data_IF_141678069962
#
_entry.id   IF_141678069962
#
_cell.length_a   1.000
_cell.length_b   1.000
_cell.length_c   1.000
_cell.angle_alpha   90.00
_cell.angle_beta   90.00
_cell.angle_gamma   90.00
#
_symmetry.space_group_name_H-M   'P 1'
#
loop_
_entity.id
_entity.type
_entity.pdbx_description
1 polymer ?
#
# COMPACT_ATOMS: atom_id res chain seq x y z
N UNK A 1 20.87 -30.62 -5.61
CA UNK A 1 20.35 -30.41 -4.70
C UNK A 1 20.43 -28.57 -4.53
N UNK A 2 21.49 -28.47 -4.98
CA UNK A 2 21.60 -26.73 -5.10
C UNK A 2 20.48 -25.90 -6.11
N UNK A 3 20.31 -26.75 -7.04
CA UNK A 3 19.34 -26.05 -8.42
C UNK A 3 18.34 -25.64 -8.47
N UNK A 4 17.39 -26.74 -7.22
CA UNK A 4 15.92 -26.56 -6.63
C UNK A 4 16.00 -25.63 -5.52
N UNK A 5 17.27 -25.15 -4.23
CA UNK A 5 16.82 -24.56 -3.67
C UNK A 5 16.58 -22.69 -4.56
N UNK A 6 17.97 -22.68 -5.59
CA UNK A 6 17.78 -21.32 -6.38
C UNK A 6 16.55 -21.20 -6.98
N UNK A 7 15.78 -22.18 -7.28
CA UNK A 7 14.58 -21.87 -8.42
C UNK A 7 13.54 -21.94 -7.36
N UNK A 8 13.59 -22.03 -5.54
CA UNK A 8 12.79 -21.82 -4.61
C UNK A 8 12.73 -20.43 -4.17
N UNK A 9 13.92 -19.94 -3.77
CA UNK A 9 14.11 -18.57 -4.23
C UNK A 9 13.83 -17.16 -4.74
N UNK A 10 13.78 -17.61 -6.08
CA UNK A 10 13.58 -16.85 -7.28
C UNK A 10 11.65 -16.62 -7.36
N UNK A 11 11.15 -18.15 -7.07
CA UNK A 11 9.95 -18.03 -7.10
C UNK A 11 9.59 -17.02 -5.94
N UNK A 12 10.02 -17.28 -4.56
CA UNK A 12 9.22 -16.25 -3.50
C UNK A 12 9.47 -14.74 -3.80
N UNK A 13 10.34 -14.35 -4.39
CA UNK A 13 10.92 -13.06 -4.53
C UNK A 13 9.87 -12.48 -5.66
N UNK A 14 9.30 -13.61 -6.38
CA UNK A 14 8.38 -13.10 -7.43
C UNK A 14 7.25 -12.70 -7.36
N UNK A 15 6.90 -13.47 -5.74
CA UNK A 15 5.50 -13.76 -5.16
C UNK A 15 5.10 -12.71 -4.40
N UNK A 16 6.33 -12.34 -3.51
CA UNK A 16 6.73 -11.28 -2.63
C UNK A 16 6.71 -9.91 -3.31
N UNK A 17 7.31 -9.80 -4.51
CA UNK A 17 7.18 -8.79 -5.97
C UNK A 17 5.29 -8.27 -6.53
N UNK A 18 4.85 -9.46 -6.59
CA UNK A 18 3.59 -9.12 -6.79
C UNK A 18 2.52 -9.02 -5.83
N UNK A 19 2.62 -9.46 -4.77
CA UNK A 19 1.61 -8.75 -3.25
C UNK A 19 1.98 -7.59 -2.95
N UNK A 20 3.32 -7.08 -2.82
CA UNK A 20 3.25 -5.46 -2.78
C UNK A 20 2.65 -4.63 -3.81
N UNK A 21 2.02 -5.26 -5.00
CA UNK A 21 1.44 -4.84 -6.22
C UNK A 21 -0.61 -4.13 -5.60
N UNK A 22 -0.60 -3.36 -5.54
CA UNK A 22 -2.46 -3.00 -5.34
C UNK A 22 -3.70 -4.03 -6.61
N UNK A 23 -3.40 -4.73 -6.37
CA UNK A 23 -4.49 -5.47 -7.52
C UNK A 23 -5.69 -5.07 -7.30
N UNK A 24 -6.92 -5.38 -8.18
CA UNK A 24 -8.59 -5.04 -7.81
C UNK A 24 -9.06 -6.15 -6.92
N UNK A 25 -8.16 -7.06 -7.18
CA UNK A 25 -8.50 -8.29 -6.07
C UNK A 25 -7.60 -9.00 -5.12
N UNK A 26 -8.09 -9.56 -4.11
CA UNK A 26 -7.12 -10.69 -3.53
C UNK A 26 -6.68 -12.10 -4.66
N UNK A 27 -5.24 -12.12 -4.37
CA UNK A 27 -4.93 -13.10 -5.06
C UNK A 27 -4.76 -14.44 -4.16
N UNK A 28 -4.95 -15.49 -4.52
CA UNK A 28 -4.75 -16.73 -4.16
C UNK A 28 -3.80 -17.80 -4.63
N UNK A 29 -4.02 -17.76 -6.18
CA UNK A 29 -3.22 -18.77 -6.67
C UNK A 29 -2.63 -18.24 -8.13
N UNK A 30 -1.67 -17.58 -8.09
CA UNK A 30 -0.69 -16.93 -9.21
C UNK A 30 -1.14 -17.17 -10.74
N UNK A 31 -0.64 -18.80 -10.96
CA UNK A 31 -1.41 -19.46 -12.23
C UNK A 31 -2.63 -19.50 -12.94
N UNK A 32 -3.55 -19.46 -11.55
CA UNK A 32 -5.22 -19.40 -11.95
C UNK A 32 -5.70 -18.01 -11.96
N UNK A 33 -5.11 -17.17 -11.25
CA UNK A 33 -5.55 -15.57 -11.23
C UNK A 33 -5.06 -14.73 -12.53
N UNK A 34 -3.79 -15.19 -13.48
CA UNK A 34 -2.68 -14.99 -14.12
C UNK A 34 -3.87 -14.98 -15.67
N UNK A 35 -4.44 -16.00 -15.71
CA UNK A 35 -4.61 -17.28 -16.54
C UNK A 35 -5.21 -16.47 -17.37
N UNK A 36 -6.34 -15.54 -17.43
CA UNK A 36 -6.81 -14.83 -17.96
C UNK A 36 -6.56 -13.25 -18.35
N UNK A 37 -5.30 -13.03 -18.29
CA UNK A 37 -4.19 -11.85 -18.92
C UNK A 37 -4.82 -11.01 -18.22
N UNK A 38 -5.94 -10.72 -17.72
CA UNK A 38 -6.66 -9.53 -16.32
C UNK A 38 -5.52 -9.35 -15.37
N UNK A 39 -5.66 -9.87 -14.87
CA UNK A 39 -4.37 -9.96 -13.88
C UNK A 39 -3.03 -8.67 -14.73
N UNK A 40 -2.21 -9.57 -15.77
CA UNK A 40 -1.16 -8.69 -16.41
C UNK A 40 -1.45 -7.94 -16.92
N UNK A 41 -2.34 -7.30 -18.12
CA UNK A 41 -2.56 -6.23 -18.20
C UNK A 41 -2.85 -5.24 -17.11
N UNK A 42 -3.48 -5.46 -15.46
CA UNK A 42 -3.69 -4.48 -14.51
C UNK A 42 -2.16 -4.36 -13.73
N UNK A 43 -0.80 -5.43 -13.98
CA UNK A 43 0.29 -4.88 -14.00
C UNK A 43 0.78 -4.10 -14.76
N UNK A 44 1.12 -4.33 -16.28
CA UNK A 44 1.62 -3.96 -17.05
C UNK A 44 1.50 -2.26 -17.25
N UNK A 45 -0.21 -1.89 -17.05
CA UNK A 45 -0.61 -0.71 -17.01
C UNK A 45 -0.10 0.15 -15.48
N UNK A 46 0.32 -0.24 -14.60
CA UNK A 46 0.86 0.56 -13.59
C UNK A 46 2.40 1.25 -14.32
N UNK A 47 2.82 0.22 -14.69
CA UNK A 47 4.15 0.41 -15.45
C UNK A 47 4.22 1.56 -16.57
N UNK A 48 3.69 0.90 -17.49
CA UNK A 48 3.49 1.28 -18.63
C UNK A 48 2.26 2.15 -18.74
N UNK A 49 1.58 2.66 -18.28
CA UNK A 49 -0.04 3.53 -18.39
C UNK A 49 -0.54 3.85 -19.93
N UNK A 50 0.60 4.10 -20.45
CA UNK A 50 0.16 4.50 -22.07
C UNK A 50 -0.08 2.81 -23.37
N UNK A 51 0.64 1.97 -22.86
CA UNK A 51 0.87 1.06 -23.65
C UNK A 51 -0.52 -0.04 -23.14
N UNK A 52 -1.30 -0.12 -21.98
CA UNK A 52 -2.10 -0.86 -22.05
C UNK A 52 -3.49 -0.27 -21.63
N UNK A 53 -4.48 -0.79 -21.99
CA UNK A 53 -5.64 -0.77 -22.29
C UNK A 53 -6.35 -1.55 -21.19
N UNK A 54 -6.89 -1.24 -20.25
CA UNK A 54 -7.70 -2.25 -19.26
C UNK A 54 -8.71 -2.68 -19.63
N UNK A 55 -9.60 -1.68 -20.18
CA UNK A 55 -10.81 -2.52 -21.24
C UNK A 55 -10.93 -3.30 -22.48
N UNK A 56 -9.94 -3.31 -22.92
CA UNK A 56 -9.96 -4.49 -23.94
C UNK A 56 -9.51 -5.94 -23.58
N UNK A 57 -9.58 -6.07 -22.00
CA UNK A 57 -9.22 -7.54 -21.76
C UNK A 57 -11.00 -7.81 -20.63
N UNK A 58 -11.13 -8.54 -21.61
CA UNK A 58 -12.73 -9.10 -20.60
C UNK A 58 -12.48 -10.43 -19.92
N UNK A 59 -12.83 -10.28 -18.19
CA UNK A 59 -12.15 -11.34 -17.56
C UNK A 59 -13.29 -12.17 -17.35
N UNK A 60 -13.20 -13.71 -17.67
CA UNK A 60 -13.95 -14.84 -18.43
C UNK A 60 -13.02 -16.12 -17.79
N UNK A 61 -13.91 -17.04 -17.93
CA UNK A 61 -13.31 -18.21 -17.65
C UNK A 61 -12.95 -19.59 -18.74
N UNK A 62 -13.59 -18.88 -19.97
CA UNK A 62 -13.77 -19.78 -21.30
C UNK A 62 -12.21 -19.67 -21.73
N UNK A 63 -11.42 -20.50 -22.27
CA UNK A 63 -10.19 -21.09 -22.69
C UNK A 63 -10.40 -19.87 -24.10
N UNK A 64 -11.00 -20.20 -24.94
CA UNK A 64 -10.61 -18.92 -26.10
C UNK A 64 -10.54 -17.87 -25.62
N UNK A 65 -11.29 -16.84 -24.81
CA UNK A 65 -11.59 -15.59 -24.48
C UNK A 65 -10.18 -15.56 -24.06
N UNK A 66 -9.29 -16.36 -22.79
CA UNK A 66 -8.12 -16.37 -22.51
C UNK A 66 -7.07 -16.10 -22.83
N UNK A 67 -7.23 -17.15 -24.31
CA UNK A 67 -6.05 -17.16 -25.84
C UNK A 67 -6.16 -15.48 -26.28
N UNK A 68 -7.40 -15.35 -26.17
CA UNK A 68 -8.00 -14.15 -27.27
C UNK A 68 -7.03 -12.67 -26.34
N UNK A 69 -7.16 -12.83 -25.00
CA UNK A 69 -7.09 -11.82 -24.26
C UNK A 69 -4.98 -11.87 -23.72
N UNK A 70 -4.80 -12.68 -23.81
CA UNK A 70 -3.17 -13.11 -24.30
C UNK A 70 -2.74 -12.90 -25.44
N UNK A 71 -3.34 -12.98 -26.42
CA UNK A 71 -2.95 -12.78 -27.74
C UNK A 71 -3.08 -11.90 -28.32
N UNK A 72 -4.41 -10.62 -27.50
CA UNK A 72 -4.34 -9.08 -27.67
C UNK A 72 -3.16 -8.42 -26.53
N UNK A 73 -2.46 -8.83 -25.44
CA UNK A 73 -1.79 -8.76 -24.69
C UNK A 73 0.14 -8.52 -24.92
N UNK A 74 0.07 -9.78 -25.73
CA UNK A 74 1.50 -10.31 -26.31
C UNK A 74 1.67 -9.37 -27.65
N UNK A 75 0.50 -9.12 -28.90
CA UNK A 75 0.40 -7.90 -29.75
C UNK A 75 0.78 -6.97 -29.16
N UNK A 76 -0.49 -5.78 -28.69
CA UNK A 76 -0.62 -4.68 -28.36
C UNK A 76 0.64 -4.08 -27.29
N UNK A 77 1.27 -5.14 -26.20
CA UNK A 77 1.75 -4.64 -25.10
C UNK A 77 3.59 -5.24 -25.14
N UNK A 78 3.12 -6.64 -24.80
CA UNK A 78 4.48 -7.66 -24.74
C UNK A 78 5.45 -6.94 -26.15
N UNK A 79 4.95 -7.43 -27.34
CA UNK A 79 5.69 -6.78 -28.33
C UNK A 79 6.62 -5.83 -28.36
N UNK A 80 6.27 -4.64 -27.52
CA UNK A 80 6.29 -3.37 -27.00
C UNK A 80 7.77 -3.30 -26.51
N UNK A 81 7.69 -4.54 -25.57
CA UNK A 81 8.59 -4.64 -24.72
C UNK A 81 9.80 -5.55 -25.10
N UNK A 82 9.41 -6.02 -26.09
CA UNK A 82 10.42 -7.02 -26.87
C UNK A 82 10.12 -8.55 -26.54
N UNK A 83 8.81 -8.48 -25.71
CA UNK A 83 8.52 -9.90 -25.03
C UNK A 83 7.89 -10.42 -25.93
N UNK A 84 8.21 -11.55 -26.94
CA UNK A 84 7.54 -12.46 -28.06
C UNK A 84 6.86 -13.76 -26.85
N UNK A 85 5.66 -13.64 -26.90
CA UNK A 85 5.23 -15.24 -26.31
C UNK A 85 5.08 -15.96 -27.36
N UNK A 86 5.31 -17.04 -27.49
CA UNK A 86 4.67 -18.04 -28.63
C UNK A 86 3.29 -18.37 -28.35
N UNK A 87 2.55 -19.29 -29.22
CA UNK A 87 1.57 -19.79 -28.77
C UNK A 87 0.89 -21.04 -28.18
N UNK A 88 1.85 -21.95 -27.99
CA UNK A 88 1.82 -22.78 -27.10
C UNK A 88 2.20 -21.78 -25.97
N UNK A 89 2.68 -21.08 -25.42
CA UNK A 89 3.33 -20.53 -24.00
C UNK A 89 1.72 -19.99 -23.67
N UNK A 90 1.15 -19.22 -24.44
CA UNK A 90 -0.33 -18.37 -24.73
C UNK A 90 -1.19 -19.94 -24.46
N UNK A 91 -1.25 -21.14 -25.23
CA UNK A 91 -2.23 -21.78 -24.77
C UNK A 91 -2.32 -22.62 -23.34
N UNK A 92 -0.56 -22.24 -22.81
CA UNK A 92 -0.49 -23.26 -21.10
C UNK A 92 -0.63 -22.29 -20.49
N UNK A 93 -0.62 -20.63 -20.29
CA UNK A 93 -0.94 -19.68 -19.86
C UNK A 93 -2.44 -19.16 -19.83
N UNK A 94 -3.13 -19.71 -20.85
CA UNK A 94 -4.75 -19.66 -20.50
C UNK A 94 -5.02 -21.25 -19.84
N UNK A 95 -4.21 -22.07 -20.24
CA UNK A 95 -4.81 -23.36 -19.02
C UNK A 95 -4.25 -23.41 -18.19
N UNK A 96 -3.40 -22.20 -16.95
CA UNK A 96 -2.83 -22.16 -16.24
C UNK A 96 -2.08 -23.14 -15.79
N UNK A 97 -1.05 -23.19 -16.37
CA UNK A 97 0.18 -24.25 -16.31
C UNK A 97 1.16 -23.64 -15.38
N UNK A 98 1.27 -24.36 -14.53
CA UNK A 98 2.25 -23.73 -13.37
C UNK A 98 3.93 -24.23 -13.91
N UNK A 99 4.30 -22.57 -13.34
CA UNK A 99 5.78 -22.30 -13.70
C UNK A 99 5.90 -21.72 -14.87
N UNK A 100 4.91 -21.83 -15.74
CA UNK A 100 4.79 -20.46 -17.16
C UNK A 100 4.92 -19.58 -17.04
N UNK A 101 3.48 -18.95 -15.83
CA UNK A 101 3.49 -17.58 -15.58
C UNK A 101 4.56 -16.52 -15.25
N UNK A 102 5.23 -17.90 -13.92
CA UNK A 102 6.60 -17.33 -13.12
C UNK A 102 7.74 -17.15 -14.40
N UNK A 103 8.00 -17.57 -14.91
CA UNK A 103 9.01 -17.49 -16.12
C UNK A 103 8.65 -15.83 -17.12
N UNK A 104 7.47 -15.51 -17.54
CA UNK A 104 6.83 -14.60 -17.82
C UNK A 104 7.28 -13.61 -16.86
N UNK A 105 6.69 -13.48 -15.45
CA UNK A 105 6.91 -12.42 -14.98
C UNK A 105 8.30 -12.08 -14.62
N UNK A 106 8.91 -13.20 -14.48
CA UNK A 106 10.64 -12.56 -14.75
C UNK A 106 11.16 -11.71 -15.60
N UNK A 107 10.78 -12.16 -16.72
CA UNK A 107 11.23 -11.40 -18.01
C UNK A 107 10.37 -10.27 -17.83
N UNK A 108 9.19 -9.80 -18.06
CA UNK A 108 8.82 -8.81 -17.39
C UNK A 108 9.32 -8.05 -15.97
N UNK A 109 9.60 -8.24 -15.14
CA UNK A 109 10.37 -7.71 -14.19
C UNK A 109 11.70 -7.04 -14.58
N UNK A 110 12.58 -8.21 -15.01
CA UNK A 110 13.84 -7.61 -15.67
C UNK A 110 13.39 -6.69 -16.28
N UNK A 111 12.51 -6.68 -17.50
CA UNK A 111 12.51 -5.37 -18.35
C UNK A 111 11.93 -4.55 -17.75
N UNK A 112 10.77 -4.08 -16.70
CA UNK A 112 10.61 -3.07 -16.14
C UNK A 112 12.04 -2.52 -15.29
N UNK A 113 12.76 -3.06 -14.81
CA UNK A 113 13.94 -2.90 -14.10
C UNK A 113 14.95 -2.12 -15.30
N UNK A 114 14.81 -2.62 -16.21
CA UNK A 114 15.87 -2.03 -17.19
C UNK A 114 15.31 -0.59 -17.71
N UNK A 115 14.07 -0.56 -18.13
CA UNK A 115 13.71 0.24 -18.56
C UNK A 115 13.29 1.05 -17.66
N UNK A 116 13.09 1.26 -16.22
CA UNK A 116 13.02 2.31 -15.34
C UNK A 116 14.56 2.95 -15.14
N UNK A 117 15.45 2.18 -15.05
CA UNK A 117 17.29 2.00 -15.66
C UNK A 117 17.54 3.14 -16.53
N UNK A 118 16.55 2.93 -17.32
CA UNK A 118 17.01 3.64 -18.91
C UNK A 118 16.68 4.69 -19.00
N UNK A 119 15.08 5.05 -18.34
CA UNK A 119 14.81 6.39 -17.86
C UNK A 119 15.41 7.13 -16.69
N UNK A 120 16.11 6.44 -15.69
CA UNK A 120 16.81 7.52 -15.32
C UNK A 120 18.51 7.16 -15.53
N UNK A 121 19.03 6.59 -16.75
CA UNK A 121 19.83 7.46 -18.06
C UNK A 121 19.57 8.30 -18.47
N UNK A 122 18.37 8.08 -19.22
CA UNK A 122 18.19 8.78 -20.03
C UNK A 122 17.82 10.80 -19.66
N UNK A 123 17.42 10.96 -18.17
CA UNK A 123 17.74 11.92 -17.32
C UNK A 123 18.97 12.57 -17.11
N UNK A 124 19.87 11.65 -17.34
CA UNK A 124 21.34 11.75 -16.65
C UNK A 124 22.27 11.72 -18.35
N UNK A 125 21.82 11.83 -19.20
CA UNK A 125 21.90 12.13 -20.62
C UNK A 125 21.78 13.54 -21.28
N UNK A 126 20.77 13.72 -20.80
CA UNK A 126 20.43 15.15 -21.65
C UNK A 126 21.15 16.34 -20.76
N UNK A 127 21.43 15.93 -19.46
CA UNK A 127 22.19 17.10 -18.98
C UNK A 127 24.20 16.77 -19.23
N UNK A 128 24.30 15.92 -19.93
CA UNK A 128 26.03 16.01 -20.14
C UNK A 128 26.19 16.70 -21.78
N UNK A 129 24.95 17.19 -22.40
CA UNK A 129 25.28 17.88 -23.73
C UNK A 129 25.07 18.95 -23.56
N UNK A 130 24.40 19.48 -21.98
CA UNK A 130 24.33 21.24 -21.99
C UNK A 130 25.47 21.55 -21.03
N UNK A 131 26.23 20.71 -20.11
CA UNK A 131 27.93 21.17 -19.26
C UNK A 131 29.20 21.37 -20.29
N UNK A 132 28.82 21.39 -21.67
CA UNK A 132 30.00 21.25 -22.19
C UNK A 132 31.10 22.72 -22.58
N UNK A 133 30.91 23.39 -20.64
CA UNK A 133 31.59 24.72 -20.57
C UNK A 133 32.10 24.16 -18.89
N UNK A 134 33.18 23.89 -18.93
CA UNK A 134 34.17 24.10 -17.67
C UNK A 134 33.35 23.08 -16.21
N UNK A 135 33.98 22.40 -15.89
CA UNK A 135 35.96 23.08 -15.29
C UNK A 135 35.94 21.43 -14.37
N UNK A 136 37.28 20.59 -15.07
CA UNK A 136 37.36 19.17 -14.39
C UNK A 136 37.98 19.22 -12.86
N UNK A 137 37.08 18.77 -12.16
CA UNK A 137 37.68 18.29 -11.16
C UNK A 137 37.17 16.82 -10.81
N UNK A 138 39.11 16.73 -11.08
CA UNK A 138 39.48 15.06 -10.17
C UNK A 138 39.20 14.47 -9.22
N UNK A 139 38.37 13.53 -8.59
CA UNK A 139 37.98 13.12 -7.29
C UNK A 139 39.16 11.88 -7.35
N UNK A 140 39.56 11.79 -6.56
CA UNK A 140 40.72 10.68 -6.09
C UNK A 140 40.08 9.62 -5.56
N UNK A 141 39.20 8.86 -6.11
CA UNK A 141 38.58 7.63 -5.57
C UNK A 141 38.31 6.78 -6.43
N UNK A 142 38.63 4.88 -6.59
CA UNK A 142 38.47 4.08 -7.10
C UNK A 142 36.96 3.75 -8.25
N UNK A 143 37.08 4.30 -9.63
CA UNK A 143 36.50 4.24 -10.49
C UNK A 143 34.81 3.24 -9.72
N UNK A 144 35.21 2.23 -9.46
CA UNK A 144 34.23 1.07 -9.37
C UNK A 144 33.03 1.05 -8.38
N UNK A 145 33.72 1.99 -6.85
CA UNK A 145 33.06 2.51 -5.83
C UNK A 145 31.97 3.31 -6.03
N UNK A 146 32.10 4.38 -6.90
CA UNK A 146 31.12 5.65 -7.37
C UNK A 146 30.23 5.09 -7.84
N UNK A 147 30.80 4.35 -8.59
CA UNK A 147 29.49 3.92 -10.07
C UNK A 147 28.48 3.46 -9.14
N UNK A 148 28.41 2.74 -7.90
CA UNK A 148 27.26 2.22 -7.21
C UNK A 148 26.65 2.59 -5.99
N UNK A 149 26.91 4.74 -6.10
CA UNK A 149 26.56 4.69 -4.89
C UNK A 149 26.44 6.09 -4.75
N UNK A 150 27.12 6.61 -5.56
CA UNK A 150 27.00 8.42 -5.85
C UNK A 150 26.03 8.78 -6.53
N UNK A 151 24.62 8.75 -5.64
CA UNK A 151 23.61 9.93 -5.70
C UNK A 151 24.05 11.06 -7.09
N UNK A 152 24.29 11.36 -8.30
CA UNK A 152 23.95 12.92 -8.73
C UNK A 152 23.38 13.89 -7.96
N UNK A 153 24.34 14.88 -7.76
CA UNK A 153 24.15 16.27 -6.75
C UNK A 153 22.35 16.75 -6.58
N UNK A 154 21.98 16.91 -8.21
CA UNK A 154 20.69 16.77 -8.21
C UNK A 154 19.39 15.80 -7.94
N UNK A 155 19.41 14.78 -8.31
CA UNK A 155 18.70 14.06 -7.82
C UNK A 155 18.80 13.83 -6.05
N UNK A 156 19.80 14.24 -5.57
CA UNK A 156 19.70 14.18 -4.13
C UNK A 156 19.37 15.41 -3.51
N UNK A 157 19.16 16.54 -4.25
CA UNK A 157 18.77 17.93 -3.79
C UNK A 157 17.38 17.82 -3.85
N UNK A 158 16.69 17.24 -5.29
CA UNK A 158 15.26 16.85 -5.48
C UNK A 158 14.57 15.79 -4.27
N UNK A 159 15.67 14.72 -4.42
CA UNK A 159 15.08 13.84 -2.99
C UNK A 159 15.38 14.22 -1.78
N UNK A 160 16.16 15.32 -1.18
CA UNK A 160 16.30 15.47 -0.04
C UNK A 160 15.14 16.81 -0.13
N UNK A 161 14.88 17.32 -0.74
CA UNK A 161 13.54 18.78 -1.08
C UNK A 161 12.30 17.91 -0.69
N UNK A 162 12.00 16.85 -1.56
CA UNK A 162 10.71 16.10 -1.15
C UNK A 162 10.11 15.01 0.44
N UNK A 163 11.78 15.13 0.79
CA UNK A 163 11.85 14.64 2.39
C UNK A 163 11.27 15.60 3.11
N UNK A 164 12.13 16.39 3.08
CA UNK A 164 11.53 18.28 3.32
C UNK A 164 10.38 17.99 3.52
N UNK A 165 9.55 18.61 2.74
CA UNK A 165 8.11 18.69 2.14
C UNK A 165 7.13 17.55 3.05
N UNK A 166 7.57 16.34 2.87
CA UNK A 166 6.81 15.25 3.35
C UNK A 166 7.06 15.44 5.37
N UNK A 167 8.20 15.50 5.56
CA UNK A 167 8.49 16.13 7.23
C UNK A 167 7.54 17.33 7.36
N UNK A 168 7.04 18.31 6.49
CA UNK A 168 6.62 19.60 7.22
C UNK A 168 4.98 19.21 7.17
N UNK A 169 4.73 18.26 6.81
CA UNK A 169 3.24 17.69 6.02
C UNK A 169 3.28 16.74 7.28
N UNK A 170 4.46 16.05 7.71
CA UNK A 170 3.77 14.86 9.13
C UNK A 170 4.07 16.50 10.41
N UNK A 171 4.99 16.82 10.58
CA UNK A 171 5.18 18.39 11.80
C UNK A 171 3.27 18.66 11.71
N UNK A 172 3.02 19.36 10.62
CA UNK A 172 1.70 19.92 10.97
C UNK A 172 0.88 18.98 10.83
N UNK A 173 0.76 17.38 10.57
CA UNK A 173 -0.28 16.13 11.27
C UNK A 173 0.33 16.30 12.52
N UNK A 174 1.48 16.05 12.92
CA UNK A 174 1.47 16.06 14.63
C UNK A 174 0.83 16.83 15.16
N UNK A 175 1.18 18.68 14.96
CA UNK A 175 0.55 19.51 15.99
C UNK A 175 -0.91 19.39 15.57
N UNK A 176 -1.80 18.95 15.10
CA UNK A 176 -3.21 18.85 14.51
C UNK A 176 -3.48 17.59 15.77
N UNK A 177 -2.63 16.63 15.51
CA UNK A 177 -3.29 15.65 16.45
C UNK A 177 -3.16 15.82 17.57
N UNK A 178 -1.99 16.31 18.64
CA UNK A 178 -1.62 17.10 19.85
C UNK A 178 -3.35 18.19 20.14
N UNK A 179 -3.01 19.26 19.14
CA UNK A 179 -4.25 20.05 19.33
C UNK A 179 -5.57 19.07 19.94
N UNK A 180 -5.83 18.46 18.67
CA UNK A 180 -6.93 17.85 18.98
C UNK A 180 -7.07 16.92 20.66
N UNK A 181 -5.94 16.25 20.57
CA UNK A 181 -5.92 15.48 21.94
C UNK A 181 -5.73 16.36 22.84
N UNK A 182 -5.42 17.41 23.16
CA UNK A 182 -5.30 18.47 24.39
C UNK A 182 -7.25 18.99 24.24
N UNK A 183 -7.71 19.33 23.02
CA UNK A 183 -9.25 19.43 23.40
C UNK A 183 -10.00 18.24 23.52
N UNK A 184 -9.55 17.05 23.66
CA UNK A 184 -10.52 16.05 24.11
C UNK A 184 -10.31 15.31 25.97
N UNK A 185 -8.65 15.75 25.98
CA UNK A 185 -8.48 15.86 27.66
C UNK A 185 -9.38 17.30 28.06
N UNK A 186 -9.49 18.05 27.91
CA UNK A 186 -10.39 19.29 28.11
C UNK A 186 -11.29 18.82 28.60
N UNK A 187 -12.01 18.28 27.18
CA UNK A 187 -13.98 17.80 27.19
C UNK A 187 -13.89 16.99 28.68
N UNK A 188 -13.08 15.62 28.22
CA UNK A 188 -13.44 14.50 29.81
C UNK A 188 -12.66 15.01 31.09
N UNK A 189 -12.50 16.55 31.39
CA UNK A 189 -12.54 17.24 32.34
C UNK A 189 -13.95 17.86 32.36
N UNK A 190 -14.28 18.43 31.69
CA UNK A 190 -15.42 18.73 31.83
C UNK A 190 -16.62 18.09 32.25
N UNK A 191 -16.89 16.44 31.64
CA UNK A 191 -17.58 15.70 32.01
C UNK A 191 -17.40 15.32 32.80
N UNK A 192 -16.19 15.12 33.35
CA UNK A 192 -16.08 14.88 34.84
C UNK A 192 -16.19 15.84 35.57
N UNK A 193 -16.28 17.18 35.79
CA UNK A 193 -17.20 18.20 36.83
C UNK A 193 -18.44 18.07 36.58
N UNK A 194 -19.03 17.94 35.58
CA UNK A 194 -20.47 18.15 35.27
C UNK A 194 -20.90 16.33 35.70
N UNK A 195 -20.24 15.90 35.88
CA UNK A 195 -20.90 14.54 36.09
C UNK A 195 -20.01 14.74 38.02
N UNK A 196 -19.24 14.96 38.61
CA UNK A 196 -19.20 15.35 40.15
C UNK A 196 -20.40 16.16 40.08
N UNK A 197 -21.02 17.16 39.48
CA UNK A 197 -21.89 18.27 40.38
C UNK A 197 -23.59 17.69 39.94
N UNK A 198 -23.16 16.29 39.79
CA UNK A 198 -24.88 15.61 39.78
C UNK A 198 -24.51 14.92 40.23
N UNK A 199 -23.55 14.38 40.66
CA UNK A 199 -23.12 13.20 42.09
C UNK A 199 -23.44 14.20 43.33
N UNK A 200 -22.78 15.59 43.45
CA UNK A 200 -23.28 15.94 44.99
C UNK A 200 -24.18 16.47 45.37
N UNK A 201 -25.56 16.24 44.48
CA UNK A 201 -26.77 17.06 45.13
C UNK A 201 -27.50 15.37 45.77
N UNK A 202 -26.95 14.48 45.20
CA UNK A 202 -27.46 12.69 45.67
C UNK A 202 -26.86 12.47 46.96
N UNK A 203 -25.52 13.23 47.35
CA UNK A 203 -25.24 12.57 48.42
C UNK A 203 -25.20 13.26 49.58
N UNK A 204 -25.59 14.58 49.59
CA UNK A 204 -26.06 15.48 50.55
C UNK A 204 -27.53 15.76 51.08
N UNK A 205 -28.51 14.65 50.35
CA UNK A 205 -29.99 14.08 50.80
C UNK A 205 -30.10 12.79 51.24
N UNK A 206 -28.75 12.56 52.12
CA UNK A 206 -28.79 10.91 52.91
C UNK A 206 -28.12 11.28 53.88
N UNK A 207 -27.92 12.46 55.13
CA UNK A 207 -27.71 11.82 56.08
C UNK A 207 -29.04 11.17 57.41
N UNK A 208 -28.35 10.11 58.16
CA UNK A 208 -29.30 9.27 59.02
C UNK A 208 -29.31 9.90 60.18
N UNK A 209 -30.44 10.33 59.82
CA UNK A 209 -31.70 10.22 61.04
C UNK A 209 -31.57 9.17 61.80
N UNK A 210 -30.88 9.51 63.33
CA UNK A 210 -30.65 8.49 64.27
C UNK A 210 -31.36 8.37 64.95
N UNK A 211 -32.73 6.92 64.98
CA UNK A 211 -33.66 6.87 65.90
C UNK A 211 -33.89 6.58 67.10
N UNK A 212 -33.65 7.52 67.92
CA UNK A 212 -33.63 7.06 69.27
C UNK A 212 -35.43 6.52 69.38
N UNK A 213 -35.02 4.70 69.74
CA UNK A 213 -36.16 4.03 70.29
C UNK A 213 -37.01 4.60 71.44
N UNK A 214 -37.97 5.07 71.74
CA UNK A 214 -38.60 4.56 72.63
C UNK A 214 -40.39 3.86 72.26
N UNK A 215 -40.07 2.87 73.12
CA UNK A 215 -41.29 1.66 73.11
C UNK A 215 -42.63 2.18 73.33
N UNK A 216 -43.86 2.44 73.07
CA UNK A 216 -44.94 2.39 73.53
C UNK A 216 -46.17 2.01 72.33
N UNK A 217 -46.37 0.02 72.40
CA UNK A 217 -47.82 -0.01 71.93
C UNK A 217 -48.88 0.91 71.46
N UNK A 218 -49.04 -0.29 70.40
CA UNK A 218 -50.03 -0.81 70.02
C UNK A 218 -51.37 0.20 69.26
N UNK A 219 -52.39 -0.74 68.41
CA UNK A 219 -53.37 -0.16 67.49
C UNK A 219 -53.83 0.33 66.30
N UNK A 220 -53.72 -0.43 65.68
CA UNK A 220 -55.31 -0.18 64.25
C UNK A 220 -55.96 1.00 64.21
N UNK A 221 -55.79 1.53 62.91
CA UNK A 221 -56.57 1.17 62.27
C UNK A 221 -56.81 2.26 60.64
N UNK A 222 -57.58 1.48 60.07
CA UNK A 222 -57.99 1.89 58.73
C UNK A 222 -57.20 3.00 57.54
N UNK A 223 -56.86 2.38 56.30
CA UNK A 223 -57.84 2.48 55.46
C UNK A 223 -58.12 4.35 55.04
N UNK A 224 -57.50 4.89 54.06
CA UNK A 224 -58.32 5.29 52.39
C UNK A 224 -57.67 5.71 51.68
N UNK A 225 -57.29 5.35 50.50
CA UNK A 225 -57.28 5.85 49.07
C UNK A 225 -58.52 6.70 49.27
N UNK A 226 -58.40 8.48 48.38
CA UNK A 226 -59.10 8.75 47.02
C UNK A 226 -58.42 10.61 47.00
N UNK A 227 -58.39 10.89 46.39
CA UNK A 227 -58.54 10.67 44.78
C UNK A 227 -57.22 11.23 43.69
#
# INVERSE_FOLDING_TARGET
>A
MSVELESNTNLEEIYTWIEQIPFSKPKKNVARDFSDGVFMAELLKRYYPKLVDIHNYIPGNSIAKKIDNWCTLNRKVLSKLDIKLGKDVINQLANSQAGVIEKVLTDVRTKILKDCNADRNSLYFEYEENENKGEVVKSILNPEEIANKTVPRHVFVRLKQELEEKNEVINTLYQKVSHLESLMKLKDQRITDLTSQIIKPIEQNISPRSIHFTPTSNILSKFRTKI
#
